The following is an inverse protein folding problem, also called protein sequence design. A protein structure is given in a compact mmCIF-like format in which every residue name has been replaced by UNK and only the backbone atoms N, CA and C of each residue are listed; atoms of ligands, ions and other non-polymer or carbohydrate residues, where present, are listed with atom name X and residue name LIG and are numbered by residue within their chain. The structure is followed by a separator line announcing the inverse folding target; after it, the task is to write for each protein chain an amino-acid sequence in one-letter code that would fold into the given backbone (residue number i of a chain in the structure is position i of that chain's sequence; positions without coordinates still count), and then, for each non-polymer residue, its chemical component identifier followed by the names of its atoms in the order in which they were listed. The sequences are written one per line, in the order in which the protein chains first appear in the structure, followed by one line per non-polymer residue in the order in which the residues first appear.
data_IF_574082912938
#
_entry.id   IF_574082912938
#
_cell.length_a   1.000
_cell.length_b   1.000
_cell.length_c   1.000
_cell.angle_alpha   90.00
_cell.angle_beta   90.00
_cell.angle_gamma   90.00
#
_symmetry.space_group_name_H-M   'P 1'
#
loop_
_entity.id
_entity.type
_entity.pdbx_description
1 polymer ?
#
# COMPACT_ATOMS: atom_id res chain seq x y z
N UNK A 1 5.33 -8.62 -6.84
CA UNK A 1 4.69 -7.33 -7.14
C UNK A 1 3.84 -6.54 -5.78
N UNK A 2 3.53 -7.88 -5.02
CA UNK A 2 2.77 -7.68 -3.78
C UNK A 2 3.55 -6.94 -2.66
N UNK A 3 4.92 -7.68 -2.31
CA UNK A 3 5.52 -7.18 -1.30
C UNK A 3 6.00 -5.87 -1.35
N UNK A 4 6.88 -5.56 -2.66
CA UNK A 4 7.51 -4.47 -2.86
C UNK A 4 6.53 -3.12 -2.49
N UNK A 5 5.34 -3.24 -3.53
CA UNK A 5 4.32 -2.38 -3.81
C UNK A 5 3.82 -1.91 -1.91
N UNK A 6 3.18 -3.11 -1.11
CA UNK A 6 3.27 -3.15 -0.29
C UNK A 6 4.17 -2.31 1.13
N UNK A 7 5.59 -2.29 0.49
CA UNK A 7 6.75 -1.54 1.60
C UNK A 7 6.48 -0.51 0.88
N UNK A 8 6.72 0.00 -0.52
CA UNK A 8 6.67 1.56 -0.58
C UNK A 8 5.28 1.84 -0.26
N UNK A 9 4.48 1.41 -0.38
CA UNK A 9 3.29 2.58 0.30
C UNK A 9 3.52 2.88 2.23
N UNK A 10 4.23 1.86 2.51
CA UNK A 10 4.38 1.84 4.20
C UNK A 10 4.94 2.71 4.28
N UNK A 11 6.68 3.10 3.13
CA UNK A 11 7.63 3.70 3.35
C UNK A 11 6.91 4.85 2.85
N UNK A 12 6.38 5.15 1.74
CA UNK A 12 5.97 6.41 1.77
C UNK A 12 4.99 7.46 2.57
N UNK A 13 4.40 6.54 2.83
CA UNK A 13 3.21 7.10 4.21
C UNK A 13 3.51 7.36 5.56
N UNK A 14 4.97 7.00 5.85
CA UNK A 14 5.71 7.11 7.35
C UNK A 14 5.92 8.90 7.15
N UNK A 15 6.78 8.97 6.20
CA UNK A 15 7.31 10.59 6.07
C UNK A 15 6.10 11.69 5.78
N UNK A 16 5.29 11.35 5.08
CA UNK A 16 4.29 12.28 4.40
C UNK A 16 3.27 12.41 6.07
N UNK A 17 2.78 11.40 6.79
CA UNK A 17 1.80 11.37 7.69
C UNK A 17 2.66 12.04 9.10
N UNK A 18 4.25 11.58 9.14
CA UNK A 18 4.99 12.15 10.24
C UNK A 18 4.78 13.75 10.13
N UNK A 19 5.10 14.55 8.68
CA UNK A 19 4.42 15.74 8.51
C UNK A 19 3.06 16.29 8.54
N UNK A 20 2.33 15.57 8.63
CA UNK A 20 0.62 15.68 8.60
C UNK A 20 -0.09 15.32 9.80
N UNK A 21 1.12 14.88 10.96
CA UNK A 21 0.36 14.99 12.31
C UNK A 21 0.26 15.99 12.81
N UNK A 22 1.10 17.15 12.83
CA UNK A 22 0.56 18.44 13.11
C UNK A 22 -0.69 18.96 12.99
N UNK A 23 -1.26 20.14 13.47
CA UNK A 23 -2.35 21.23 13.44
C UNK A 23 -1.95 21.71 11.73
N UNK A 24 -2.03 20.92 10.67
CA UNK A 24 -2.36 21.85 8.99
C UNK A 24 -3.96 21.87 8.76
N UNK A 25 -3.61 23.21 8.25
CA UNK A 25 -4.68 23.99 7.59
C UNK A 25 -5.80 23.36 6.68
N UNK A 26 -4.74 22.23 5.85
CA UNK A 26 -5.33 21.31 4.92
C UNK A 26 -5.12 19.89 5.33
N UNK A 27 -5.25 19.56 6.11
CA UNK A 27 -5.66 18.09 6.73
C UNK A 27 -7.01 17.07 6.49
N UNK A 28 -7.89 17.93 6.74
CA UNK A 28 -9.19 17.60 6.70
C UNK A 28 -9.31 17.02 4.58
N UNK A 29 -9.29 18.29 3.75
CA UNK A 29 -9.06 18.34 2.82
C UNK A 29 -7.97 16.87 1.69
N UNK A 30 -6.88 16.98 2.37
CA UNK A 30 -5.87 15.78 1.74
C UNK A 30 -6.34 14.35 2.58
N UNK A 31 -7.32 14.35 3.61
CA UNK A 31 -7.82 12.88 4.03
C UNK A 31 -9.09 12.71 3.36
N UNK A 32 -9.69 13.59 3.04
CA UNK A 32 -10.63 13.90 1.85
C UNK A 32 -10.21 13.04 0.78
N UNK A 33 -9.30 13.64 0.02
CA UNK A 33 -8.51 13.19 -1.06
C UNK A 33 -8.46 12.10 -1.55
N UNK A 34 -7.56 11.36 -0.17
CA UNK A 34 -7.39 10.16 0.06
C UNK A 34 -7.80 9.15 0.05
N UNK A 35 -9.26 9.50 0.70
CA UNK A 35 -10.30 8.38 0.79
C UNK A 35 -11.48 8.20 -0.25
N UNK A 36 -10.89 9.25 -1.22
CA UNK A 36 -11.81 8.85 -3.08
C UNK A 36 -11.23 7.85 -2.95
N UNK A 37 -9.81 7.45 -3.43
CA UNK A 37 -9.36 6.16 -3.84
C UNK A 37 -10.26 4.71 -3.13
N UNK A 38 -10.20 4.60 -2.05
CA UNK A 38 -10.44 3.52 -1.63
C UNK A 38 -12.19 3.39 -1.22
N UNK A 39 -13.28 4.78 -1.57
CA UNK A 39 -14.63 4.47 -1.50
C UNK A 39 -14.53 4.23 -3.09
N UNK A 40 -14.33 4.47 -3.92
CA UNK A 40 -14.22 4.19 -5.56
C UNK A 40 -14.06 2.59 -5.27
N UNK A 41 -13.76 2.02 -5.08
CA UNK A 41 -13.19 0.81 -4.95
C UNK A 41 -11.83 0.24 -6.05
N UNK A 42 -11.64 -0.97 -5.95
CA UNK A 42 -10.79 -1.51 -6.73
C UNK A 42 -10.57 -1.29 -8.55
N UNK A 43 -12.25 -1.50 -8.62
CA UNK A 43 -12.05 -2.07 -10.20
C UNK A 43 -12.47 -0.45 -10.85
N UNK A 44 -13.13 0.50 -10.34
CA UNK A 44 -13.24 1.67 -10.70
C UNK A 44 -11.98 2.60 -10.83
N UNK A 45 -10.69 2.42 -9.41
CA UNK A 45 -9.88 2.90 -9.80
C UNK A 45 -8.84 2.18 -10.54
N UNK A 46 -9.15 0.74 -10.80
CA UNK A 46 -8.31 0.15 -12.20
C UNK A 46 -9.04 0.99 -13.49
N UNK A 47 -10.02 0.92 -14.31
CA UNK A 47 -10.75 1.55 -14.96
C UNK A 47 -10.53 2.92 -14.89
N UNK A 48 -9.96 3.49 -14.50
CA UNK A 48 -9.44 4.91 -13.61
C UNK A 48 -8.52 4.94 -14.52
N UNK A 49 -7.60 4.47 -13.73
CA UNK A 49 -5.84 4.14 -14.13
C UNK A 49 -5.82 3.96 -15.55
N UNK A 50 -6.83 3.04 -16.19
CA UNK A 50 -6.50 2.31 -17.84
C UNK A 50 -7.05 3.46 -18.72
N UNK A 51 -8.11 4.25 -17.93
CA UNK A 51 -8.62 5.30 -19.33
C UNK A 51 -7.43 6.69 -18.84
N UNK A 52 -6.30 7.10 -17.84
CA UNK A 52 -5.53 7.78 -17.95
C UNK A 52 -4.66 7.39 -18.06
N UNK A 53 -3.75 6.64 -18.06
CA UNK A 53 -2.30 5.79 -18.34
C UNK A 53 -2.12 5.03 -19.77
N UNK A 54 -3.69 5.16 -20.29
CA UNK A 54 -3.59 4.18 -21.39
C UNK A 54 -2.93 4.63 -22.96
N UNK A 55 -2.63 4.41 -23.71
CA UNK A 55 -2.06 4.56 -25.08
C UNK A 55 -2.41 5.87 -25.54
N UNK A 56 -4.09 6.39 -25.48
CA UNK A 56 -5.08 7.19 -25.99
C UNK A 56 -5.13 8.29 -24.80
N UNK A 57 -4.92 7.81 -23.32
CA UNK A 57 -5.07 8.53 -22.14
C UNK A 57 -4.75 9.65 -22.35
N UNK A 58 -5.11 10.34 -21.38
CA UNK A 58 -5.06 11.45 -21.24
C UNK A 58 -3.40 12.01 -20.86
N UNK A 59 -2.78 11.11 -19.78
CA UNK A 59 -1.20 11.54 -19.59
C UNK A 59 -0.52 11.45 -20.90
N UNK A 60 -0.77 10.51 -21.85
CA UNK A 60 -0.13 10.39 -23.00
C UNK A 60 -0.62 11.50 -24.09
N UNK A 61 -1.54 11.96 -23.98
CA UNK A 61 -1.59 13.03 -25.03
C UNK A 61 -1.40 14.83 -24.53
N UNK A 62 -1.02 14.71 -23.06
CA UNK A 62 -0.21 15.44 -22.42
C UNK A 62 1.50 15.62 -22.48
N UNK A 63 1.89 14.43 -22.83
CA UNK A 63 3.61 14.06 -23.11
C UNK A 63 3.59 13.88 -24.58
N UNK A 64 2.58 13.49 -25.61
CA UNK A 64 2.91 14.29 -26.62
C UNK A 64 2.74 15.75 -27.59
N UNK A 65 1.85 16.30 -26.42
CA UNK A 65 1.33 17.83 -27.09
C UNK A 65 2.90 18.57 -26.41
N UNK A 66 3.10 18.04 -25.24
CA UNK A 66 4.72 18.67 -24.85
C UNK A 66 6.13 18.32 -25.62
N UNK A 67 6.14 17.88 -26.61
CA UNK A 67 6.56 16.56 -27.63
C UNK A 67 7.63 16.22 -27.34
N UNK A 68 7.31 15.99 -25.88
CA UNK A 68 8.34 15.13 -25.15
C UNK A 68 8.56 13.55 -25.50
N UNK A 69 7.89 12.84 -26.41
CA UNK A 69 7.73 11.55 -26.60
C UNK A 69 7.02 11.42 -28.31
N UNK A 70 7.59 11.07 -28.93
CA UNK A 70 7.03 10.76 -30.57
C UNK A 70 6.17 9.45 -30.53
N UNK A 71 6.19 8.55 -29.85
CA UNK A 71 5.09 7.22 -29.73
C UNK A 71 4.55 6.90 -28.34
N UNK A 72 3.21 6.80 -27.52
CA UNK A 72 2.64 6.73 -26.74
C UNK A 72 3.53 5.76 -25.54
N UNK A 73 3.62 6.25 -24.50
CA UNK A 73 4.49 5.69 -23.43
C UNK A 73 4.10 4.49 -23.11
N UNK A 74 3.94 2.98 -23.05
CA UNK A 74 3.48 1.70 -22.67
C UNK A 74 3.37 1.73 -21.36
N UNK A 75 2.68 2.54 -20.36
CA UNK A 75 2.40 2.81 -19.12
C UNK A 75 1.73 1.40 -18.03
N UNK A 76 0.94 0.89 -19.29
CA UNK A 76 -0.08 -0.47 -18.76
C UNK A 76 0.22 -0.90 -19.59
N UNK A 77 -0.95 -2.43 -19.07
CA UNK A 77 -0.24 -3.70 -19.39
C UNK A 77 1.01 -4.46 -19.42
N UNK A 78 1.82 -3.95 -18.59
CA UNK A 78 3.09 -4.64 -17.97
C UNK A 78 2.89 -4.25 -16.52
N UNK A 79 4.19 -4.77 -15.84
CA UNK A 79 4.63 -5.08 -14.51
C UNK A 79 4.37 -3.91 -13.79
N UNK A 80 5.06 -2.77 -14.38
CA UNK A 80 4.91 -1.05 -13.73
C UNK A 80 3.79 -0.74 -13.59
N UNK A 81 2.78 -0.59 -14.87
CA UNK A 81 1.49 -0.32 -14.56
C UNK A 81 0.73 -1.06 -13.64
N UNK A 82 0.76 -2.57 -12.99
CA UNK A 82 0.24 -3.20 -12.17
C UNK A 82 0.30 -2.43 -10.87
N UNK A 83 1.85 -2.25 -10.68
CA UNK A 83 2.73 -2.18 -9.75
C UNK A 83 2.35 -0.76 -8.92
N UNK A 84 1.98 0.38 -10.32
CA UNK A 84 1.38 1.54 -9.79
C UNK A 84 0.32 1.83 -9.50
N UNK A 85 -0.80 0.83 -10.02
CA UNK A 85 -2.10 0.65 -9.18
C UNK A 85 -2.22 0.26 -7.80
N UNK A 86 -1.21 -1.02 -7.52
CA UNK A 86 -0.68 -1.26 -6.20
C UNK A 86 -0.59 -0.12 -5.60
N UNK A 87 0.10 0.62 -5.68
CA UNK A 87 0.84 2.01 -5.10
C UNK A 87 -0.62 2.62 -4.79
N UNK A 88 -1.32 3.24 -6.00
CA UNK A 88 -2.01 4.32 -5.75
C UNK A 88 -3.31 3.57 -5.02
N UNK A 89 -3.52 2.75 -5.06
CA UNK A 89 -4.74 2.28 -4.13
C UNK A 89 -4.35 1.57 -2.78
N UNK A 90 -3.81 1.21 -2.42
CA UNK A 90 -2.75 0.86 -1.37
C UNK A 90 -2.43 2.14 -0.39
N UNK A 91 -1.32 3.50 -1.21
CA UNK A 91 -1.04 4.05 -0.32
C UNK A 91 -2.24 5.07 0.61
N UNK A 92 -3.24 5.62 -0.13
CA UNK A 92 -4.27 6.26 1.17
C UNK A 92 -4.63 5.29 2.14
N UNK A 93 -4.52 3.40 2.23
CA UNK A 93 -4.75 3.35 3.48
C UNK A 93 -3.83 3.22 4.08
N UNK A 94 -2.37 2.40 3.38
CA UNK A 94 -1.09 2.59 4.28
C UNK A 94 -1.17 4.05 5.21
N UNK A 95 -1.41 4.99 4.91
CA UNK A 95 -1.14 6.67 4.97
C UNK A 95 -2.20 6.60 6.46
N UNK A 96 -3.37 6.45 6.19
CA UNK A 96 -4.77 6.68 6.94
C UNK A 96 -3.93 6.13 8.11
N UNK A 97 -3.81 4.79 8.09
CA UNK A 97 -3.01 3.31 9.85
C UNK A 97 -2.08 4.19 10.10
N UNK A 98 -1.02 4.42 8.92
CA UNK A 98 0.33 4.74 9.85
C UNK A 98 0.32 6.56 10.76
N UNK A 99 -0.70 7.20 10.10
CA UNK A 99 -1.78 8.31 10.63
C UNK A 99 -2.63 8.16 12.32
N UNK A 100 -3.09 6.77 12.24
CA UNK A 100 -3.64 6.39 12.92
C UNK A 100 -3.11 6.21 14.52
N UNK A 101 -1.36 5.62 14.23
CA UNK A 101 -0.57 5.24 14.58
C UNK A 101 0.08 6.05 14.98
N UNK A 102 0.38 6.91 14.28
CA UNK A 102 0.97 8.25 15.21
C UNK A 102 0.87 9.10 15.54
N UNK A 103 -0.77 9.27 15.67
CA UNK A 103 -1.55 9.86 16.64
C UNK A 103 -2.11 9.50 17.60
N UNK A 104 -1.77 8.27 18.14
CA UNK A 104 -1.65 7.20 19.57
C UNK A 104 -0.40 7.70 20.03
N UNK A 105 0.52 8.21 19.77
CA UNK A 105 1.84 8.63 20.47
C UNK A 105 1.82 9.67 21.25
N UNK A 106 2.20 10.15 22.16
CA UNK A 106 1.89 10.98 23.14
C UNK A 106 3.00 12.07 22.26
N UNK A 107 2.62 13.08 22.61
CA UNK A 107 3.14 14.53 21.88
C UNK A 107 4.43 15.14 23.33
N UNK A 108 4.37 15.07 24.16
CA UNK A 108 5.44 15.08 25.51
C UNK A 108 6.22 14.41 25.21
N UNK A 109 6.26 13.50 24.47
CA UNK A 109 8.01 12.21 24.87
C UNK A 109 8.27 13.18 23.13
N UNK A 110 8.02 13.80 22.41
CA UNK A 110 8.86 14.21 21.14
C UNK A 110 9.13 15.93 22.07
N UNK A 111 8.28 16.71 22.71
CA UNK A 111 8.89 17.87 23.61
C UNK A 111 9.63 17.16 24.40
N UNK A 112 9.62 16.49 25.38
CA UNK A 112 10.63 16.08 26.75
C UNK A 112 12.03 15.75 25.94
N UNK A 113 12.01 15.28 24.65
CA UNK A 113 12.94 14.83 24.17
C UNK A 113 13.84 16.56 23.22
N UNK A 114 12.85 17.42 22.96
CA UNK A 114 13.29 18.63 22.79
C UNK A 114 13.87 19.52 23.08
N UNK A 115 13.34 19.63 24.58
CA UNK A 115 14.02 20.06 25.96
C UNK A 115 15.77 19.68 26.28
N UNK A 116 16.05 17.86 26.09
CA UNK A 116 17.15 17.74 26.58
C UNK A 116 17.56 18.03 24.92
N UNK A 117 17.30 18.94 23.69
CA UNK A 117 18.58 19.38 22.53
C UNK A 117 18.43 18.24 21.78
N UNK A 118 17.88 17.37 21.58
CA UNK A 118 17.33 16.59 20.44
C UNK A 118 17.36 17.14 18.89
N UNK A 119 17.29 17.18 18.47
CA UNK A 119 17.20 17.37 16.91
C UNK A 119 15.96 16.59 16.19
N UNK A 120 14.95 17.35 15.08
CA UNK A 120 13.93 16.57 14.65
C UNK A 120 14.11 15.27 14.24
N UNK A 121 15.08 15.49 13.44
CA UNK A 121 15.83 13.95 13.25
C UNK A 121 16.08 12.95 14.09
N UNK A 122 16.64 13.09 14.66
CA UNK A 122 16.92 12.48 16.37
C UNK A 122 15.71 11.87 17.11
N UNK A 123 15.19 12.77 17.12
CA UNK A 123 13.49 12.66 18.09
C UNK A 123 12.96 11.48 17.32
N UNK A 124 12.61 11.65 15.66
CA UNK A 124 11.94 10.77 14.67
C UNK A 124 12.66 9.03 15.21
N UNK A 125 14.18 9.37 14.50
CA UNK A 125 14.40 8.14 15.04
C UNK A 125 14.49 7.29 16.20
N UNK A 126 15.02 7.82 17.49
CA UNK A 126 14.82 7.51 18.51
C UNK A 126 13.84 7.43 19.62
N UNK A 127 12.62 8.22 19.40
CA UNK A 127 11.29 8.44 19.92
C UNK A 127 10.55 7.58 19.12
N UNK A 128 10.17 8.30 17.74
CA UNK A 128 8.75 8.20 17.15
C UNK A 128 8.48 7.25 16.44
N UNK A 129 9.78 6.21 15.52
CA UNK A 129 9.90 5.65 14.92
C UNK A 129 10.31 4.02 15.93
N UNK A 130 10.85 4.07 16.97
CA UNK A 130 10.63 2.92 17.32
C UNK A 130 9.05 2.77 18.40
N UNK A 131 8.45 3.67 18.71
CA UNK A 131 6.91 3.52 19.37
C UNK A 131 6.55 3.37 18.01
N UNK A 132 6.25 3.91 17.01
CA UNK A 132 5.47 3.30 15.84
C UNK A 132 5.75 2.25 14.92
N UNK A 133 6.68 1.51 15.36
CA UNK A 133 7.27 0.24 14.59
C UNK A 133 6.23 -0.57 15.02
N UNK A 134 5.64 -1.26 16.13
CA UNK A 134 4.47 -1.99 15.84
C UNK A 134 3.60 -1.56 14.92
N UNK A 135 2.72 -0.64 14.90
CA UNK A 135 1.91 -0.13 14.11
C UNK A 135 2.47 -0.06 12.75
N UNK A 136 3.99 0.04 12.27
CA UNK A 136 4.21 -0.34 10.85
C UNK A 136 4.34 -1.76 10.13
N UNK A 137 4.34 -2.50 11.69
CA UNK A 137 4.36 -4.37 11.21
C UNK A 137 2.65 -4.47 10.81
N UNK A 138 1.99 -3.82 11.50
CA UNK A 138 0.76 -4.03 11.18
C UNK A 138 -0.32 -3.43 10.06
N UNK A 139 0.40 -2.22 9.74
CA UNK A 139 0.10 -1.73 8.11
C UNK A 139 0.53 -2.01 7.24
N UNK A 140 1.86 -2.85 6.95
CA UNK A 140 2.41 -3.94 6.42
C UNK A 140 1.92 -4.96 6.03
N UNK A 141 1.42 -5.87 6.88
CA UNK A 141 0.38 -6.71 6.41
C UNK A 141 -0.70 -6.78 6.37
N UNK A 142 -1.44 -5.58 6.49
CA UNK A 142 -2.65 -5.28 6.08
C UNK A 142 -2.35 -5.06 4.63
N UNK A 143 -1.79 -3.94 4.38
CA UNK A 143 -1.33 -3.56 3.35
C UNK A 143 -0.58 -4.72 1.68
N UNK A 144 -0.32 -5.60 2.54
CA UNK A 144 0.51 -6.73 2.16
C UNK A 144 -0.72 -7.41 1.23
N UNK A 145 -1.56 -7.76 2.03
CA UNK A 145 -2.94 -8.73 2.25
C UNK A 145 -3.46 -8.06 0.93
N UNK A 146 -3.71 -6.72 1.09
CA UNK A 146 -4.72 -6.13 0.19
C UNK A 146 -4.26 -6.46 -1.17
N UNK A 147 -2.90 -5.91 -1.80
CA UNK A 147 -1.49 -5.92 -2.87
C UNK A 147 -2.10 -7.56 -3.12
N UNK A 148 -2.05 -8.69 -2.24
CA UNK A 148 -1.68 -9.78 -2.53
C UNK A 148 -3.04 -10.70 -3.41
N UNK A 149 -4.05 -10.38 -2.60
CA UNK A 149 -5.27 -10.59 -3.18
C UNK A 149 -5.98 -9.27 -4.76
N UNK A 150 -5.18 -8.61 -4.85
CA UNK A 150 -5.50 -7.94 -6.09
C UNK A 150 -5.71 -8.89 -7.13
N UNK A 151 -7.07 -8.74 -7.71
CA UNK A 151 -7.62 -9.44 -8.67
C UNK A 151 -8.30 -8.30 -9.87
N UNK A 152 -8.71 -6.75 -9.53
CA UNK A 152 -9.44 -6.27 -11.05
C UNK A 152 -8.14 -5.52 -11.76
N UNK A 153 -7.12 -5.15 -10.23
CA UNK A 153 -5.85 -4.23 -11.39
C UNK A 153 -4.72 -5.15 -12.14
N UNK A 154 -4.91 -6.28 -11.46
CA UNK A 154 -4.09 -7.42 -12.00
C UNK A 154 -4.50 -7.63 -13.79
N UNK A 155 -6.00 -7.76 -13.89
CA UNK A 155 -6.19 -8.04 -15.26
C UNK A 155 -6.87 -6.74 -15.94
N UNK A 156 -7.07 -5.41 -15.23
CA UNK A 156 -7.50 -4.30 -16.10
C UNK A 156 -6.28 -3.87 -16.97
N UNK A 157 -5.06 -3.40 -15.96
CA UNK A 157 -4.01 -2.34 -16.07
C UNK A 157 -2.98 -3.73 -15.97
N UNK A 158 -2.69 -4.90 -15.78
CA UNK A 158 -1.86 -5.76 -16.71
C UNK A 158 -2.15 -6.68 -17.66
N UNK A 159 -0.92 -7.39 -18.04
CA UNK A 159 -1.43 -8.58 -18.92
C UNK A 159 -1.52 -9.81 -18.26
N UNK A 160 -3.24 -10.35 -17.96
CA UNK A 160 -3.35 -11.45 -17.53
C UNK A 160 -2.79 -13.17 -18.31
N UNK A 161 -2.58 -12.72 -19.07
CA UNK A 161 -2.36 -13.92 -20.82
C UNK A 161 -0.42 -13.70 -20.16
N UNK A 162 -0.10 -13.05 -19.65
CA UNK A 162 1.55 -12.58 -20.02
C UNK A 162 2.60 -12.73 -18.14
N UNK A 163 3.32 -11.45 -18.40
CA UNK A 163 4.00 -11.13 -17.68
C UNK A 163 3.46 -10.81 -16.34
N UNK A 164 2.04 -10.67 -16.10
CA UNK A 164 1.59 -10.30 -14.77
C UNK A 164 0.45 -11.14 -14.57
N UNK A 165 0.33 -12.57 -14.95
CA UNK A 165 -0.63 -13.71 -14.54
C UNK A 165 -0.01 -13.74 -12.90
N UNK A 166 -1.71 -13.33 -12.13
CA UNK A 166 -1.33 -13.32 -10.52
C UNK A 166 -1.92 -14.44 -10.11
N UNK A 167 -1.74 -15.43 -9.26
CA UNK A 167 -2.35 -16.44 -8.24
C UNK A 167 -3.69 -15.94 -8.41
N UNK A 168 -4.27 -14.69 -8.30
CA UNK A 168 -5.98 -14.45 -8.13
C UNK A 168 -6.41 -14.44 -8.96
N UNK A 169 -5.32 -14.31 -10.41
CA UNK A 169 -5.80 -14.35 -12.13
C UNK A 169 -6.50 -15.87 -12.07
N UNK A 170 -5.13 -17.10 -11.65
CA UNK A 170 -5.19 -18.39 -11.70
C UNK A 170 -6.28 -19.05 -11.16
N UNK A 171 -6.50 -18.39 -9.95
CA UNK A 171 -7.81 -19.13 -9.12
C UNK A 171 -9.35 -18.83 -9.68
N UNK A 172 -9.06 -17.47 -10.33
CA UNK A 172 -10.38 -17.02 -10.98
C UNK A 172 -11.03 -17.98 -12.32
N UNK A 173 -9.47 -18.06 -13.33
CA UNK A 173 -9.60 -18.58 -14.40
C UNK A 173 -9.83 -20.14 -14.10
N UNK A 174 -9.69 -20.66 -13.21
CA UNK A 174 -10.04 -22.24 -12.74
C UNK A 174 -11.24 -22.14 -12.78
N UNK A 175 -11.93 -21.40 -11.53
CA UNK A 175 -13.33 -21.68 -10.87
C UNK A 175 -14.22 -20.94 -12.24
N UNK A 176 -14.22 -19.98 -12.68
CA UNK A 176 -15.40 -19.74 -13.47
C UNK A 176 -14.91 -19.62 -15.23
N UNK A 177 -13.38 -20.14 -15.58
CA UNK A 177 -13.21 -20.44 -17.12
C UNK A 177 -13.24 -21.73 -17.40
N UNK A 178 -12.49 -22.45 -16.58
CA UNK A 178 -12.53 -23.93 -16.63
C UNK A 178 -13.38 -24.73 -15.66
N UNK A 179 -13.99 -24.32 -15.20
CA UNK A 179 -15.04 -24.93 -13.91
C UNK A 179 -14.42 -25.78 -12.99
N UNK A 180 -13.22 -26.12 -12.80
CA UNK A 180 -12.53 -26.90 -11.67
C UNK A 180 -12.16 -26.00 -10.54
N UNK A 181 -13.95 -26.31 -9.98
CA UNK A 181 -13.47 -25.70 -8.61
C UNK A 181 -12.27 -26.28 -7.44
N UNK A 182 -12.07 -27.11 -7.62
CA UNK A 182 -10.90 -28.39 -6.85
C UNK A 182 -9.75 -27.59 -7.22
N UNK A 183 -8.96 -27.20 -8.58
CA UNK A 183 -7.94 -26.57 -8.39
C UNK A 183 -7.85 -25.19 -8.34
N UNK A 184 -9.22 -24.30 -8.10
CA UNK A 184 -9.80 -22.96 -7.79
C UNK A 184 -9.26 -23.39 -6.69
N UNK A 185 -9.93 -23.88 -5.32
CA UNK A 185 -9.83 -23.94 -3.76
C UNK A 185 -8.32 -24.29 -4.02
N UNK A 186 -7.71 -25.62 -4.71
CA UNK A 186 -6.34 -25.47 -3.98
C UNK A 186 -5.20 -24.27 -4.42
N UNK A 187 -5.73 -23.47 -5.50
CA UNK A 187 -5.01 -22.02 -5.41
C UNK A 187 -5.30 -21.31 -4.37
N UNK A 188 -6.22 -21.07 -3.43
CA UNK A 188 -7.07 -20.24 -3.48
C UNK A 188 -5.73 -20.63 -1.52
N UNK A 189 -5.72 -22.19 -0.95
CA UNK A 189 -5.89 -22.12 -0.26
C UNK A 189 -3.92 -21.76 -0.37
N UNK A 190 -3.18 -22.20 -1.10
CA UNK A 190 -2.16 -21.55 -1.57
C UNK A 190 -1.49 -19.99 -1.43
N UNK A 191 -2.31 -19.23 -1.87
CA UNK A 191 -2.76 -18.11 -1.45
C UNK A 191 -2.82 -17.81 -0.24
N UNK A 192 -3.60 -18.49 0.96
CA UNK A 192 -4.12 -18.01 2.25
C UNK A 192 -2.62 -18.69 2.86
N UNK A 193 -2.04 -19.75 2.77
CA UNK A 193 -0.95 -20.09 3.72
C UNK A 193 0.38 -19.13 3.09
N UNK A 194 0.72 -18.72 1.78
CA UNK A 194 1.80 -17.62 1.70
C UNK A 194 1.30 -16.24 2.44
N UNK A 195 0.22 -15.71 2.43
CA UNK A 195 -0.19 -14.65 3.24
C UNK A 195 0.49 -14.65 4.92
N UNK A 196 -0.81 -16.31 5.28
CA UNK A 196 -0.21 -16.33 6.55
C UNK A 196 1.02 -16.19 7.21
N UNK A 197 1.68 -17.02 6.13
CA UNK A 197 3.20 -17.25 6.43
C UNK A 197 4.22 -15.85 6.32
N UNK A 198 3.74 -14.81 5.36
CA UNK A 198 4.09 -13.51 5.51
C UNK A 198 3.58 -12.79 6.66
N UNK A 199 2.69 -12.75 7.12
CA UNK A 199 2.05 -12.43 8.15
C UNK A 199 2.72 -12.65 9.33
N UNK A 200 2.96 -14.32 9.63
CA UNK A 200 3.94 -15.23 10.71
C UNK A 200 5.36 -14.72 11.02
N UNK A 201 5.73 -14.33 9.81
CA UNK A 201 6.80 -13.72 9.64
C UNK A 201 7.47 -12.65 10.17
N UNK A 202 6.87 -11.47 9.80
CA UNK A 202 6.86 -10.16 9.90
C UNK A 202 6.05 -9.99 11.76
N UNK A 203 4.80 -10.77 12.28
CA UNK A 203 4.63 -10.32 13.75
C UNK A 203 5.61 -10.95 14.57
N UNK A 204 6.17 -12.11 14.09
CA UNK A 204 7.45 -12.90 15.34
C UNK A 204 9.21 -12.08 14.75
N UNK A 205 8.92 -11.33 13.72
CA UNK A 205 10.17 -10.47 13.92
C UNK A 205 9.63 -8.93 14.64
N UNK A 206 9.01 -8.69 14.40
CA UNK A 206 8.04 -7.58 15.30
C UNK A 206 8.24 -7.88 16.75
N UNK A 207 7.99 -9.02 17.11
CA UNK A 207 7.65 -9.30 18.64
C UNK A 207 9.63 -9.51 19.41
N UNK A 208 10.40 -10.23 18.36
CA UNK A 208 11.68 -10.19 18.63
C UNK A 208 12.68 -8.44 18.58
N UNK A 209 12.13 -6.97 18.29
CA UNK A 209 12.19 -6.50 18.07
C UNK A 209 11.76 -5.02 19.21
N UNK A 210 10.46 -5.63 19.69
CA UNK A 210 10.12 -5.19 20.69
C UNK A 210 10.01 -5.66 22.08
N UNK A 211 10.71 -5.60 22.89
CA UNK A 211 10.72 -6.30 24.07
C UNK A 211 9.95 -5.27 25.39
N UNK A 212 9.19 -4.64 24.76
CA UNK A 212 8.25 -3.80 25.66
C UNK A 212 7.36 -3.89 26.47
N UNK A 213 6.90 -3.83 27.35
CA UNK A 213 5.55 -4.01 28.14
C UNK A 213 4.45 -3.99 27.50
N UNK A 214 3.97 -5.36 26.99
CA UNK A 214 2.42 -5.15 26.82
C UNK A 214 1.12 -4.85 27.82
N UNK A 215 1.38 -3.81 28.08
CA UNK A 215 1.15 -2.91 29.51
C UNK A 215 -0.34 -2.19 29.09
N UNK A 216 -1.56 -2.68 28.37
CA UNK A 216 -3.05 -2.80 28.35
C UNK A 216 -3.55 -3.78 29.41
N UNK A 217 -3.44 -3.07 31.05
CA UNK A 217 -4.34 -3.98 32.03
C UNK A 217 -4.66 -2.76 32.90
N UNK A 218 -5.66 -2.28 32.55
CA UNK A 218 -6.81 -0.98 33.23
C UNK A 218 -7.80 -1.13 33.23
#
# INVERSE_FOLDING_TARGET
ISLPAALLNVLAAVPIAYRLRGRFRGKRLLTILLVVPITLGTVLTAEGLLNYLGPTGWFNRVLRNLHLTGSPVQLIHNYGGVFFSLVVTGFPFAFLLVLSYLSGIDPTLDSAAATLGARRWQRFRTVTLPLLAPGLATTFCLTFVLAFSVFPSAVLVGNPAGSTRVLSIAAYQAAYEQYDYSLASAIAMVMAVVELVVIGLVLVWRSALYTGPTGGKG
#
